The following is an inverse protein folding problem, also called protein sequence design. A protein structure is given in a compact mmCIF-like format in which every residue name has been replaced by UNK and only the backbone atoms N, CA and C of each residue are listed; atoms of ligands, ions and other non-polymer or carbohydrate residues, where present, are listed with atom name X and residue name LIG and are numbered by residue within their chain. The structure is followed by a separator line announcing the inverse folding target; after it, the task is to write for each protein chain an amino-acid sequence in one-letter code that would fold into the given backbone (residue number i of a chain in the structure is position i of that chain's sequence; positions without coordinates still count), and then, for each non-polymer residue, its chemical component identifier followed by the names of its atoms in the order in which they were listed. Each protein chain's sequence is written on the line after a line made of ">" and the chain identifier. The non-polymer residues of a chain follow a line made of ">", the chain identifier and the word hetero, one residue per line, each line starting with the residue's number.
data_IF_332892125917
#
_entry.id   IF_332892125917
#
_cell.length_a   1.000
_cell.length_b   1.000
_cell.length_c   1.000
_cell.angle_alpha   90.00
_cell.angle_beta   90.00
_cell.angle_gamma   90.00
#
_symmetry.space_group_name_H-M   'P 1'
#
loop_
_entity.id
_entity.type
_entity.pdbx_description
1 polymer ?
#
# COMPACT_ATOMS: atom_id res chain seq x y z
N UNK A 1 -13.68 15.68 5.69
CA UNK A 1 -12.44 15.86 5.34
C UNK A 1 -11.84 15.15 4.15
N UNK A 2 -11.90 15.48 3.41
CA UNK A 2 -11.26 14.65 2.22
C UNK A 2 -9.78 14.61 2.04
N UNK A 3 -9.74 13.37 1.34
CA UNK A 3 -8.40 12.58 1.08
C UNK A 3 -7.50 13.95 0.78
N UNK A 4 -8.35 14.72 -0.29
CA UNK A 4 -7.04 15.83 -0.93
C UNK A 4 -6.78 16.91 0.52
N UNK A 5 -7.83 17.00 1.41
CA UNK A 5 -7.75 17.76 2.65
C UNK A 5 -6.52 17.53 3.59
N UNK A 6 -5.89 16.33 3.04
CA UNK A 6 -4.72 16.05 4.01
C UNK A 6 -3.31 16.12 3.25
N UNK A 7 -3.18 16.45 2.07
CA UNK A 7 -1.96 17.00 1.65
C UNK A 7 -2.24 18.30 1.34
N UNK A 8 -0.44 18.62 1.63
CA UNK A 8 -0.53 19.87 1.59
C UNK A 8 1.08 20.14 0.58
N UNK A 9 1.07 20.48 -0.51
CA UNK A 9 2.49 20.77 -1.48
C UNK A 9 3.24 21.73 -0.91
N UNK A 10 4.37 22.00 -0.25
CA UNK A 10 5.76 23.30 0.08
C UNK A 10 6.56 23.29 -1.50
N UNK A 11 6.35 24.18 -2.61
CA UNK A 11 7.27 24.23 -3.31
C UNK A 11 8.76 24.39 -3.08
N UNK A 12 9.95 24.35 -3.59
CA UNK A 12 10.85 24.34 -3.46
C UNK A 12 11.50 26.00 -3.30
N UNK A 13 12.37 26.72 -2.15
CA UNK A 13 12.76 27.75 -2.27
C UNK A 13 13.75 28.37 -3.54
N UNK A 14 13.11 28.67 -4.79
CA UNK A 14 13.78 29.01 -5.92
C UNK A 14 13.01 30.27 -6.64
N UNK A 15 13.90 31.11 -7.24
CA UNK A 15 12.97 31.79 -8.30
C UNK A 15 11.70 31.00 -8.99
N UNK A 16 10.32 31.59 -9.00
CA UNK A 16 9.25 30.63 -10.20
C UNK A 16 9.50 31.50 -11.17
N UNK A 17 9.54 30.55 -12.49
CA UNK A 17 9.98 31.31 -13.49
C UNK A 17 8.09 31.46 -14.14
N UNK A 18 7.69 32.02 -15.00
CA UNK A 18 6.34 32.03 -15.38
C UNK A 18 5.49 31.12 -15.91
N UNK A 19 6.14 30.20 -16.50
CA UNK A 19 5.86 28.81 -17.06
C UNK A 19 5.52 27.92 -15.17
N UNK A 20 6.17 28.36 -14.02
CA UNK A 20 5.86 27.62 -13.29
C UNK A 20 4.74 28.24 -12.34
N UNK A 21 4.56 29.05 -12.47
CA UNK A 21 3.31 29.95 -12.00
C UNK A 21 1.99 30.00 -12.90
N UNK A 22 2.33 29.49 -14.52
CA UNK A 22 0.75 29.14 -15.19
C UNK A 22 0.75 27.48 -14.82
N UNK A 23 1.40 26.86 -14.54
CA UNK A 23 1.59 25.39 -14.37
C UNK A 23 0.78 25.19 -13.31
N UNK A 24 0.97 25.87 -11.67
CA UNK A 24 0.52 25.75 -10.73
C UNK A 24 -0.83 26.43 -10.95
N UNK A 25 -1.40 27.37 -11.35
CA UNK A 25 -2.48 28.38 -11.13
C UNK A 25 -3.93 27.50 -11.39
N UNK A 26 -3.88 26.20 -12.42
CA UNK A 26 -5.19 25.78 -12.79
C UNK A 26 -5.78 25.27 -11.50
N UNK A 27 -5.36 24.74 -10.79
CA UNK A 27 -5.79 24.05 -9.04
C UNK A 27 -6.40 25.13 -8.32
N UNK A 28 -5.67 26.45 -8.56
CA UNK A 28 -6.82 27.66 -7.76
C UNK A 28 -8.02 27.79 -8.19
N UNK A 29 -8.08 27.38 -10.17
CA UNK A 29 -9.13 28.41 -10.92
C UNK A 29 -10.45 26.79 -10.97
N UNK A 30 -10.29 25.93 -10.86
CA UNK A 30 -10.65 24.70 -10.78
C UNK A 30 -10.40 23.92 -9.43
N UNK A 31 -11.45 24.06 -8.56
CA UNK A 31 -11.01 24.10 -7.25
C UNK A 31 -11.86 22.38 -6.86
N UNK A 32 -12.45 22.12 -7.79
CA UNK A 32 -13.08 20.64 -8.30
C UNK A 32 -12.61 19.68 -8.93
N UNK A 33 -11.48 20.26 -9.47
CA UNK A 33 -10.68 19.08 -10.33
C UNK A 33 -9.61 18.80 -9.61
N UNK A 34 -9.44 16.87 -9.51
CA UNK A 34 -8.20 16.37 -8.81
C UNK A 34 -7.25 16.41 -9.82
N UNK A 35 -5.86 16.97 -9.60
CA UNK A 35 -4.82 16.98 -10.18
C UNK A 35 -3.87 15.80 -9.86
N UNK A 36 -3.46 14.97 -10.66
CA UNK A 36 -2.25 14.06 -10.77
C UNK A 36 -1.16 15.12 -10.23
N UNK A 37 0.00 14.41 -9.21
CA UNK A 37 0.76 15.36 -8.99
C UNK A 37 1.77 14.30 -8.65
N UNK A 38 2.64 14.23 -9.70
CA UNK A 38 4.25 13.53 -9.58
C UNK A 38 4.85 14.46 -8.83
N UNK A 39 4.43 15.68 -8.80
CA UNK A 39 5.42 16.97 -7.69
C UNK A 39 6.58 17.43 -7.78
N UNK A 40 6.84 18.58 -7.53
CA UNK A 40 8.23 18.89 -8.55
C UNK A 40 9.63 18.44 -7.43
N UNK A 41 10.52 18.89 -8.50
CA UNK A 41 12.38 18.46 -7.40
C UNK A 41 12.35 19.56 -6.80
N UNK A 42 12.67 18.87 -5.33
CA UNK A 42 12.95 19.68 -4.40
C UNK A 42 11.53 20.43 -3.57
N UNK A 43 10.49 20.31 -3.99
CA UNK A 43 9.47 20.56 -3.17
C UNK A 43 8.94 19.03 -1.92
N UNK A 44 8.25 19.79 -0.89
CA UNK A 44 8.37 18.98 0.22
C UNK A 44 6.30 18.64 0.06
N UNK A 45 6.02 17.43 0.25
CA UNK A 45 4.81 16.60 0.26
C UNK A 45 4.61 16.96 2.21
N UNK A 46 3.47 17.49 2.85
CA UNK A 46 2.90 17.64 3.94
C UNK A 46 1.98 16.29 3.71
N UNK A 47 1.97 15.79 4.69
CA UNK A 47 0.21 14.41 5.04
C UNK A 47 0.45 14.97 6.68
N UNK A 48 -0.69 15.23 6.94
CA UNK A 48 -1.67 15.32 7.96
C UNK A 48 -1.97 14.28 8.47
N UNK A 49 -1.07 13.60 8.93
CA UNK A 49 -1.40 12.36 9.96
C UNK A 49 -2.07 12.78 10.78
N UNK A 50 -3.53 12.42 10.99
CA UNK A 50 -4.36 12.46 12.54
C UNK A 50 -4.08 12.15 13.52
N UNK A 51 -2.83 11.01 13.16
CA UNK A 51 -2.36 9.92 14.37
C UNK A 51 -0.86 10.62 14.99
N UNK A 52 -0.41 10.93 14.21
CA UNK A 52 1.14 11.13 13.90
C UNK A 52 1.98 12.84 13.74
N UNK A 53 0.60 13.46 13.86
CA UNK A 53 0.99 14.71 13.20
C UNK A 53 1.52 14.98 11.81
N UNK A 54 2.14 16.19 11.24
CA UNK A 54 2.62 16.65 9.95
C UNK A 54 3.87 15.49 9.53
N UNK A 55 3.52 15.02 8.05
CA UNK A 55 4.47 14.19 7.72
C UNK A 55 5.16 14.52 6.71
N UNK A 56 6.59 14.92 6.99
CA UNK A 56 7.21 15.38 5.54
C UNK A 56 7.62 14.92 4.63
N UNK A 57 7.57 14.93 3.35
CA UNK A 57 8.37 13.96 2.42
C UNK A 57 8.85 14.80 0.98
N UNK A 58 10.51 15.04 1.08
CA UNK A 58 11.19 15.39 0.35
C UNK A 58 11.16 14.69 -0.86
N UNK A 59 10.63 15.51 -2.20
CA UNK A 59 10.74 15.01 -3.59
C UNK A 59 12.29 15.01 -3.70
N UNK A 60 12.45 13.85 -4.88
CA UNK A 60 14.20 13.69 -5.22
C UNK A 60 14.45 14.90 -6.19
N UNK A 61 15.44 15.50 -6.34
CA UNK A 61 15.44 16.52 -7.33
C UNK A 61 16.75 15.18 -8.06
N UNK A 62 16.28 14.90 -9.61
CA UNK A 62 16.58 13.97 -10.65
C UNK A 62 18.05 14.96 -11.11
N UNK A 63 19.31 14.40 -10.89
CA UNK A 63 20.41 14.88 -11.93
C UNK A 63 19.92 14.87 -13.14
N UNK A 64 20.42 15.39 -14.00
CA UNK A 64 20.33 15.75 -15.47
C UNK A 64 20.67 13.85 -16.14
N UNK A 65 21.00 13.00 -15.29
CA UNK A 65 21.51 11.64 -16.04
C UNK A 65 20.72 10.47 -15.53
N UNK A 66 19.81 10.53 -14.90
CA UNK A 66 18.96 9.51 -14.70
C UNK A 66 17.18 9.65 -15.14
N UNK A 67 16.75 8.18 -15.77
CA UNK A 67 15.72 8.58 -16.47
C UNK A 67 14.43 8.02 -15.20
N UNK A 68 13.06 8.24 -16.25
CA UNK A 68 12.32 8.54 -15.02
C UNK A 68 11.32 7.21 -14.55
N UNK A 69 12.39 6.35 -14.42
CA UNK A 69 12.10 4.54 -13.78
C UNK A 69 11.72 4.43 -12.25
N UNK A 70 11.87 5.79 -11.32
CA UNK A 70 11.72 5.36 -9.92
C UNK A 70 10.39 5.16 -9.71
N UNK A 71 10.11 3.99 -8.82
CA UNK A 71 8.53 3.77 -8.02
C UNK A 71 8.65 3.32 -6.57
N UNK A 72 8.64 3.86 -5.41
CA UNK A 72 9.00 3.27 -4.30
C UNK A 72 7.86 2.15 -4.18
N UNK A 73 8.49 1.12 -3.69
CA UNK A 73 7.71 -0.12 -3.53
C UNK A 73 7.88 -0.26 -1.98
N UNK A 74 6.77 0.31 -0.73
CA UNK A 74 6.63 0.01 0.73
C UNK A 74 6.31 -1.73 1.08
N UNK A 75 7.37 -2.68 1.18
CA UNK A 75 7.45 -3.72 1.63
C UNK A 75 7.19 -3.96 3.51
N UNK A 76 6.06 -3.21 4.03
CA UNK A 76 5.70 -2.88 5.27
C UNK A 76 5.08 -4.13 5.92
N UNK A 77 5.97 -4.71 7.00
CA UNK A 77 5.15 -5.69 7.87
C UNK A 77 5.57 -5.98 9.03
N UNK A 78 4.48 -6.66 9.48
CA UNK A 78 4.16 -7.20 11.40
C UNK A 78 5.19 -8.75 10.92
N UNK A 79 6.49 -8.74 11.89
CA UNK A 79 7.05 -9.86 12.31
C UNK A 79 6.16 -10.29 13.51
N UNK A 80 6.14 -11.48 12.96
CA UNK A 80 4.74 -12.44 14.00
C UNK A 80 6.28 -13.70 14.23
N UNK A 81 7.26 -13.14 15.21
CA UNK A 81 7.78 -14.53 15.86
C UNK A 81 6.93 -15.44 16.05
N UNK A 82 7.04 -16.54 15.93
CA UNK A 82 5.89 -17.63 16.48
C UNK A 82 6.19 -17.92 17.98
N UNK A 83 5.54 -18.35 18.57
CA UNK A 83 5.42 -18.57 19.85
C UNK A 83 6.01 -20.24 20.17
N UNK A 84 6.93 -19.96 21.33
CA UNK A 84 7.47 -21.36 21.50
C UNK A 84 6.40 -22.47 22.54
N UNK A 85 6.88 -23.63 22.24
CA UNK A 85 6.02 -24.69 23.20
C UNK A 85 4.48 -24.44 22.30
N UNK A 86 4.15 -25.58 21.91
CA UNK A 86 3.01 -26.68 22.38
C UNK A 86 1.82 -26.10 23.13
N UNK A 87 0.99 -25.58 22.25
CA UNK A 87 -0.61 -26.33 22.63
C UNK A 87 -1.70 -26.26 21.52
N UNK A 88 -1.73 -28.01 21.51
CA UNK A 88 -3.07 -28.99 20.70
C UNK A 88 -4.05 -28.20 21.51
N UNK A 89 -4.92 -27.79 20.46
CA UNK A 89 -6.82 -28.15 21.00
C UNK A 89 -7.31 -27.79 19.82
N UNK A 90 -8.46 -29.15 19.77
CA UNK A 90 -9.42 -29.13 18.46
C UNK A 90 -10.47 -28.31 18.67
N UNK A 91 -11.79 -28.24 17.26
CA UNK A 91 -12.56 -27.20 17.35
C UNK A 91 -13.74 -27.80 18.04
N UNK A 92 -14.50 -26.47 18.80
CA UNK A 92 -15.93 -27.50 18.80
C UNK A 92 -16.90 -25.37 18.99
N UNK A 93 -18.45 -25.92 18.48
CA UNK A 93 -19.23 -25.37 17.88
C UNK A 93 -20.09 -24.44 19.14
N UNK A 94 -20.32 -23.23 18.93
CA UNK A 94 -22.16 -22.61 19.68
C UNK A 94 -21.43 -22.23 21.13
N UNK A 95 -22.16 -20.74 20.96
CA UNK A 95 -22.98 -20.27 22.00
C UNK A 95 -22.56 -20.09 23.50
N UNK A 96 -22.22 -18.84 23.67
CA UNK A 96 -22.34 -17.98 25.27
C UNK A 96 -22.44 -16.44 25.16
N UNK A 97 -22.75 -16.31 25.95
CA UNK A 97 -23.15 -14.64 26.07
C UNK A 97 -22.77 -14.38 28.12
N UNK A 98 -21.57 -14.30 28.07
CA UNK A 98 -21.11 -13.80 29.23
C UNK A 98 -20.39 -11.95 29.39
N UNK A 99 -20.70 -11.30 30.39
CA UNK A 99 -19.70 -9.55 31.08
C UNK A 99 -18.80 -10.41 31.50
N UNK A 100 -17.62 -9.84 30.74
CA UNK A 100 -16.41 -9.78 31.71
C UNK A 100 -15.90 -8.33 31.52
N UNK A 101 -16.01 -7.63 32.79
CA UNK A 101 -14.89 -6.24 32.39
C UNK A 101 -14.29 -6.30 33.08
N UNK A 102 -13.11 -5.95 32.38
CA UNK A 102 -11.47 -5.56 32.88
C UNK A 102 -11.28 -3.85 32.35
N UNK A 103 -11.37 -3.05 33.04
CA UNK A 103 -11.22 -1.34 33.01
C UNK A 103 -9.81 -0.92 33.53
N UNK A 104 -9.21 0.23 33.62
CA UNK A 104 -10.14 1.60 33.11
C UNK A 104 -8.91 2.63 32.65
N UNK A 105 -9.37 3.36 31.34
CA UNK A 105 -8.99 4.35 31.16
C UNK A 105 -8.46 5.53 31.93
N UNK A 106 -8.21 6.66 31.50
CA UNK A 106 -9.37 7.79 30.93
C UNK A 106 -9.60 8.31 29.42
N UNK A 107 -10.47 8.92 29.15
CA UNK A 107 -11.41 10.04 29.58
C UNK A 107 -11.04 11.74 29.45
N UNK A 108 -11.60 13.11 29.36
CA UNK A 108 -12.66 13.11 28.71
C UNK A 108 -12.60 14.67 28.20
N UNK A 109 -13.77 15.13 27.46
CA UNK A 109 -15.67 14.88 27.87
C UNK A 109 -15.82 15.34 26.20
N UNK A 110 -16.56 14.02 25.95
CA UNK A 110 -18.14 14.05 25.15
C UNK A 110 -18.78 15.55 25.27
N UNK A 111 -19.52 16.04 23.56
CA UNK A 111 -21.00 16.33 23.32
C UNK A 111 -21.20 15.07 22.75
N UNK A 112 -22.75 14.81 23.04
CA UNK A 112 -23.34 13.88 22.12
C UNK A 112 -23.87 14.00 21.11
N UNK A 113 -23.72 12.68 20.41
CA UNK A 113 -24.73 13.16 19.25
C UNK A 113 -25.28 11.29 18.62
N UNK A 114 -26.66 11.26 18.11
CA UNK A 114 -27.15 9.76 18.40
C UNK A 114 -26.26 8.82 17.44
N UNK A 115 -26.43 7.35 17.76
CA UNK A 115 -26.32 6.25 17.25
C UNK A 115 -27.17 5.99 15.90
N UNK A 116 -26.70 5.49 14.11
CA UNK A 116 -27.76 5.27 13.70
C UNK A 116 -25.94 3.68 13.36
N UNK A 117 -27.21 2.09 13.11
CA UNK A 117 -26.75 0.98 12.74
C UNK A 117 -26.12 0.69 11.78
N UNK A 118 -25.12 -0.23 11.63
CA UNK A 118 -24.43 -0.33 10.27
C UNK A 118 -23.08 0.49 10.37
N UNK A 119 -22.06 -0.12 11.28
CA UNK A 119 -21.09 0.17 10.67
C UNK A 119 -20.57 -1.32 11.07
N UNK A 120 -19.62 -2.14 9.98
CA UNK A 120 -18.32 -3.50 10.56
C UNK A 120 -17.38 -2.39 11.01
N UNK A 121 -17.21 -2.26 12.41
CA UNK A 121 -15.80 -1.92 12.36
C UNK A 121 -14.93 -3.15 12.99
N UNK A 122 -14.33 -2.81 12.24
CA UNK A 122 -13.37 -4.01 11.85
C UNK A 122 -12.11 -2.41 12.87
N UNK A 123 -11.98 -3.21 13.73
CA UNK A 123 -10.46 -2.58 14.87
C UNK A 123 -9.69 -3.07 14.98
N UNK A 124 -8.76 -2.61 14.16
CA UNK A 124 -7.16 -3.04 13.88
C UNK A 124 -6.61 -2.97 15.07
N UNK A 125 -6.33 -3.43 16.26
CA UNK A 125 -5.48 -3.59 17.31
C UNK A 125 -4.34 -4.25 17.07
N UNK A 126 -3.13 -3.38 16.30
CA UNK A 126 -1.62 -3.95 16.63
C UNK A 126 -0.99 -3.40 17.67
N UNK A 127 -0.84 -4.40 18.30
CA UNK A 127 0.20 -3.95 19.45
C UNK A 127 1.84 -3.58 18.65
N UNK A 128 2.04 -2.61 19.01
CA UNK A 128 3.00 -2.00 17.42
C UNK A 128 4.39 -2.57 18.35
N UNK A 129 4.70 -3.07 18.54
CA UNK A 129 6.13 -3.51 19.86
C UNK A 129 6.66 -4.73 19.45
N UNK A 130 6.42 -5.42 18.39
CA UNK A 130 7.36 -6.51 17.52
C UNK A 130 7.47 -5.89 15.80
N UNK A 131 6.58 -4.71 15.47
CA UNK A 131 6.66 -4.49 13.67
C UNK A 131 8.26 -3.87 13.34
N UNK A 132 8.55 -4.64 12.08
CA UNK A 132 9.51 -4.01 11.66
C UNK A 132 9.19 -4.10 9.91
N UNK A 133 9.40 -2.99 9.63
CA UNK A 133 8.90 -2.72 8.07
C UNK A 133 10.55 -1.99 7.51
N UNK A 134 10.10 -3.23 6.02
CA UNK A 134 11.33 -2.43 5.12
C UNK A 134 10.26 -1.98 3.99
N UNK A 135 11.11 -1.00 3.21
CA UNK A 135 10.81 -0.03 2.39
C UNK A 135 11.71 -0.08 1.49
N UNK A 136 11.51 -0.72 0.06
CA UNK A 136 12.32 -1.26 -0.69
C UNK A 136 12.06 0.12 -1.86
N UNK A 137 12.90 0.31 -3.28
CA UNK A 137 12.87 0.65 -4.51
C UNK A 137 13.89 -0.20 -5.29
N UNK A 138 14.32 0.08 -6.70
CA UNK A 138 15.38 -0.12 -7.40
C UNK A 138 16.59 0.33 -7.12
N UNK A 139 17.47 -0.48 -7.14
CA UNK A 139 18.94 -0.08 -6.13
C UNK A 139 20.31 0.83 -6.65
N UNK A 140 19.10 1.75 -7.30
CA UNK A 140 19.99 2.94 -7.51
C UNK A 140 20.01 4.04 -5.77
N UNK A 141 21.31 4.19 -5.96
CA UNK A 141 21.97 4.78 -4.85
C UNK A 141 21.31 5.77 -4.44
N UNK A 142 20.66 6.72 -5.33
CA UNK A 142 20.30 8.28 -4.96
C UNK A 142 19.01 7.93 -4.51
N UNK A 143 17.57 6.86 -5.29
CA UNK A 143 16.76 6.72 -5.01
C UNK A 143 16.70 6.14 -3.39
N UNK A 144 17.80 5.02 -3.44
CA UNK A 144 17.53 4.54 -1.90
C UNK A 144 17.94 5.68 -0.52
N UNK A 145 19.24 6.92 -0.52
CA UNK A 145 19.64 7.57 -0.52
C UNK A 145 18.13 8.68 0.03
N UNK A 146 17.89 9.33 -0.80
CA UNK A 146 16.25 9.96 -0.62
C UNK A 146 15.15 8.97 0.22
N UNK A 147 15.17 7.97 -0.27
CA UNK A 147 14.10 7.03 1.25
C UNK A 147 14.12 7.29 2.13
N UNK A 148 15.71 7.00 2.43
CA UNK A 148 16.39 7.31 3.85
C UNK A 148 16.66 8.01 4.38
N UNK A 149 16.48 9.47 3.83
CA UNK A 149 16.54 10.90 4.15
C UNK A 149 14.63 11.40 4.32
N UNK A 150 14.13 10.87 3.83
CA UNK A 150 12.62 11.05 4.25
C UNK A 150 12.12 9.82 5.81
N UNK A 151 12.84 8.95 5.26
CA UNK A 151 12.24 8.15 6.71
C UNK A 151 13.23 8.87 8.06
N UNK A 152 14.18 9.19 7.71
CA UNK A 152 14.52 9.19 9.23
C UNK A 152 14.30 10.50 9.44
N UNK A 153 13.69 11.98 8.52
CA UNK A 153 12.63 13.05 8.91
C UNK A 153 11.44 12.68 9.61
N UNK A 154 10.83 11.65 8.63
CA UNK A 154 9.32 10.91 9.06
C UNK A 154 9.18 10.18 10.34
N UNK A 155 10.25 9.38 10.80
CA UNK A 155 10.23 8.77 11.80
C UNK A 155 10.46 8.90 13.33
N UNK A 156 10.22 8.58 13.85
CA UNK A 156 10.56 8.99 15.40
C UNK A 156 12.01 8.55 15.49
N UNK A 157 12.72 9.30 16.25
CA UNK A 157 14.62 8.29 16.08
C UNK A 157 14.32 6.86 17.71
N UNK A 158 13.18 7.44 18.13
CA UNK A 158 12.95 5.71 18.75
C UNK A 158 12.32 4.54 18.32
N UNK A 159 11.73 4.51 17.32
CA UNK A 159 11.33 3.84 16.26
C UNK A 159 12.45 3.67 15.27
N UNK A 160 13.54 4.38 15.35
CA UNK A 160 14.31 4.20 14.04
C UNK A 160 15.07 2.46 13.66
N UNK A 161 15.32 1.90 14.79
CA UNK A 161 15.33 0.32 14.67
C UNK A 161 14.50 -0.58 14.21
N UNK A 162 13.24 0.00 14.38
CA UNK A 162 11.70 -0.56 13.50
C UNK A 162 11.95 -0.36 11.63
N UNK A 163 12.65 0.24 11.33
CA UNK A 163 12.48 0.32 9.62
C UNK A 163 13.96 -0.34 8.92
N UNK A 164 14.16 -0.62 7.97
CA UNK A 164 15.44 -0.32 7.14
C UNK A 164 14.96 0.06 5.58
N UNK A 165 15.92 0.07 4.86
CA UNK A 165 15.89 1.11 3.24
C UNK A 165 16.43 0.19 2.50
N UNK A 166 16.17 -0.95 1.56
CA UNK A 166 16.72 -1.92 1.17
C UNK A 166 16.46 -1.66 -0.49
N UNK A 167 17.80 -1.88 -1.06
CA UNK A 167 17.69 -2.23 -2.69
C UNK A 167 16.81 -3.39 -3.07
N UNK A 168 16.18 -3.72 -3.45
CA UNK A 168 15.28 -4.88 -4.88
C UNK A 168 14.48 -4.50 -5.83
N UNK A 169 15.24 -5.08 -6.94
CA UNK A 169 14.69 -5.52 -8.34
C UNK A 169 13.40 -5.88 -8.31
N UNK A 170 12.42 -5.74 -8.81
CA UNK A 170 11.52 -6.79 -8.94
C UNK A 170 11.81 -8.39 -9.69
N UNK A 171 11.73 -9.21 -9.62
CA UNK A 171 11.79 -10.54 -10.02
C UNK A 171 13.54 -10.82 -9.48
N UNK A 172 14.40 -10.17 -9.20
CA UNK A 172 15.64 -10.58 -8.62
C UNK A 172 15.26 -11.31 -7.24
N UNK A 173 15.20 -12.74 -7.23
CA UNK A 173 14.80 -13.66 -5.95
C UNK A 173 16.78 -14.05 -5.38
N UNK A 174 17.62 -13.92 -5.99
CA UNK A 174 19.48 -14.35 -5.98
C UNK A 174 20.06 -13.14 -4.63
N UNK A 175 19.36 -12.38 -4.31
CA UNK A 175 20.28 -10.71 -3.92
C UNK A 175 20.30 -11.28 -1.71
N UNK A 176 20.91 -11.10 -1.14
CA UNK A 176 20.97 -11.41 -0.02
C UNK A 176 19.90 -11.07 0.76
N UNK A 177 19.72 -9.88 0.66
CA UNK A 177 18.14 -9.60 0.85
C UNK A 177 17.10 -10.35 0.96
N UNK A 178 16.61 -10.46 -0.55
CA UNK A 178 15.89 -11.25 -0.90
C UNK A 178 15.71 -12.80 -0.70
N UNK A 179 16.95 -13.48 -0.56
CA UNK A 179 17.08 -14.69 0.15
C UNK A 179 16.75 -15.07 1.89
N UNK A 180 17.77 -13.82 2.34
CA UNK A 180 17.44 -13.74 4.44
C UNK A 180 15.68 -13.27 4.56
N UNK A 181 14.63 -12.61 3.56
CA UNK A 181 13.69 -12.69 3.81
C UNK A 181 12.56 -13.63 2.98
N UNK A 182 12.76 -14.54 2.47
CA UNK A 182 12.19 -15.41 2.38
C UNK A 182 10.82 -15.85 2.67
N UNK A 183 9.84 -15.83 2.70
CA UNK A 183 8.20 -16.21 3.13
C UNK A 183 8.58 -15.31 4.49
N UNK A 184 8.85 -14.09 5.04
CA UNK A 184 8.89 -13.41 6.22
C UNK A 184 7.88 -12.54 6.69
N UNK A 185 7.48 -11.91 5.31
CA UNK A 185 6.58 -10.59 5.31
C UNK A 185 5.32 -11.16 5.79
N UNK A 186 4.86 -10.93 6.66
CA UNK A 186 2.82 -10.79 6.69
C UNK A 186 1.96 -10.13 5.72
N UNK A 187 2.44 -8.73 5.81
CA UNK A 187 2.01 -7.27 5.03
C UNK A 187 3.14 -7.08 3.86
N UNK A 188 2.68 -7.09 2.40
CA UNK A 188 3.43 -5.61 1.61
C UNK A 188 2.07 -4.86 1.08
N UNK A 189 2.86 -3.67 0.84
CA UNK A 189 2.04 -2.76 0.26
C UNK A 189 2.88 -2.03 -1.03
N UNK A 190 1.91 -2.37 -2.01
CA UNK A 190 2.27 -2.01 -3.27
C UNK A 190 1.40 -0.38 -3.73
N UNK A 191 2.32 0.53 -3.99
CA UNK A 191 1.47 1.77 -4.12
C UNK A 191 1.76 2.08 -5.84
N UNK A 192 0.87 2.24 -6.73
CA UNK A 192 0.97 3.13 -7.97
C UNK A 192 2.05 2.29 -8.41
N UNK A 193 2.56 0.73 -8.48
CA UNK A 193 3.44 0.37 -9.11
C UNK A 193 3.25 -0.26 -10.33
N UNK A 194 2.22 -0.63 -11.18
CA UNK A 194 1.26 -1.24 -11.96
C UNK A 194 1.39 -0.68 -13.13
N UNK A 195 2.64 0.43 -13.72
CA UNK A 195 2.44 0.89 -15.25
C UNK A 195 3.42 -0.03 -15.74
N UNK A 196 3.92 -0.48 -15.18
CA UNK A 196 5.03 -1.40 -16.17
C UNK A 196 4.87 -2.96 -16.71
N UNK A 197 3.37 -2.74 -17.43
CA UNK A 197 3.00 -4.24 -17.93
C UNK A 197 4.26 -5.48 -18.07
N UNK A 198 5.20 -5.17 -18.73
CA UNK A 198 6.53 -5.93 -18.79
C UNK A 198 7.08 -6.37 -17.32
N UNK A 199 6.70 -5.63 -16.38
CA UNK A 199 7.27 -6.24 -15.28
C UNK A 199 6.16 -6.57 -14.11
N UNK A 200 5.23 -6.64 -14.76
CA UNK A 200 4.20 -7.49 -13.46
C UNK A 200 4.49 -8.64 -12.93
N UNK A 201 4.80 -9.72 -13.69
CA UNK A 201 4.85 -10.68 -13.58
C UNK A 201 5.96 -10.56 -12.35
N UNK A 202 7.40 -10.24 -12.60
CA UNK A 202 8.80 -10.03 -11.75
C UNK A 202 8.17 -9.67 -10.57
N UNK A 203 7.23 -8.41 -10.27
CA UNK A 203 6.81 -7.83 -9.69
C UNK A 203 5.75 -8.87 -8.50
N UNK A 204 4.65 -9.63 -9.03
CA UNK A 204 3.78 -11.17 -8.71
C UNK A 204 4.99 -11.78 -7.57
N UNK A 205 6.13 -12.23 -8.79
CA UNK A 205 7.44 -13.35 -8.32
C UNK A 205 7.95 -12.48 -7.02
N UNK A 206 8.12 -11.86 -6.84
CA UNK A 206 8.94 -10.69 -5.53
C UNK A 206 7.69 -10.57 -4.43
N UNK A 207 6.11 -10.53 -5.07
CA UNK A 207 5.47 -10.57 -3.83
C UNK A 207 5.15 -11.99 -3.21
N UNK A 208 5.01 -12.54 -4.11
CA UNK A 208 5.04 -14.51 -3.66
C UNK A 208 6.28 -14.81 -2.78
N UNK A 209 7.24 -14.57 -3.15
CA UNK A 209 8.89 -14.75 -2.75
C UNK A 209 8.92 -14.36 -1.26
N UNK A 210 8.52 -12.75 -1.20
CA UNK A 210 8.47 -12.31 0.01
C UNK A 210 7.38 -12.59 1.19
N UNK A 211 5.89 -13.11 0.83
CA UNK A 211 5.22 -13.15 1.53
C UNK A 211 4.90 -14.51 2.22
N UNK A 212 4.56 -14.43 3.52
CA UNK A 212 4.09 -16.10 4.20
C UNK A 212 3.43 -16.91 3.52
N UNK A 213 3.67 -18.35 3.47
CA UNK A 213 3.05 -19.59 3.17
C UNK A 213 1.84 -19.06 3.23
N UNK A 214 1.52 -19.09 4.60
CA UNK A 214 0.25 -19.63 5.06
C UNK A 214 -0.83 -18.49 4.70
N UNK A 215 -2.12 -18.82 4.87
CA UNK A 215 -3.43 -17.58 5.11
C UNK A 215 -3.21 -16.39 5.17
N UNK A 216 -2.31 -16.12 6.71
CA UNK A 216 -1.89 -15.13 6.79
C UNK A 216 -1.25 -13.78 6.58
N UNK A 217 -0.65 -14.35 5.36
CA UNK A 217 -0.13 -13.25 4.53
C UNK A 217 -1.28 -12.47 3.50
N UNK A 218 -0.85 -11.00 3.58
CA UNK A 218 -1.68 -9.76 2.20
C UNK A 218 -0.83 -9.74 2.00
N UNK A 219 -1.32 -8.93 0.76
CA UNK A 219 -0.80 -8.12 0.04
C UNK A 219 -1.66 -6.75 -0.17
N UNK A 220 -1.30 -5.23 -0.35
CA UNK A 220 -2.20 -4.46 -0.46
C UNK A 220 -2.11 -3.88 -1.48
N UNK A 221 -2.89 -3.78 -2.66
CA UNK A 221 -3.06 -3.09 -3.68
C UNK A 221 -3.18 -1.73 -3.64
N UNK A 222 -2.84 -0.27 -4.17
CA UNK A 222 -3.69 0.71 -4.18
C UNK A 222 -2.93 1.48 -5.04
N UNK A 223 -4.27 1.93 -6.34
CA UNK A 223 -3.90 2.69 -7.79
C UNK A 223 -4.41 3.45 -8.12
N UNK A 224 -3.60 4.76 -8.57
CA UNK A 224 -4.66 5.33 -9.29
C UNK A 224 -4.50 5.36 -10.91
N UNK A 225 -5.73 5.71 -11.81
CA UNK A 225 -5.92 5.08 -13.13
C UNK A 225 -5.30 6.27 -14.17
N UNK A 226 -4.04 6.80 -13.43
CA UNK A 226 -3.31 7.77 -14.00
C UNK A 226 -3.17 7.35 -15.56
N UNK A 227 -2.48 5.65 -15.17
CA UNK A 227 -1.42 5.15 -16.39
C UNK A 227 -2.56 4.03 -17.44
N UNK A 228 -4.08 3.96 -16.91
CA UNK A 228 -5.21 3.81 -17.36
C UNK A 228 -5.21 2.02 -17.14
N UNK A 229 -6.61 1.96 -16.76
CA UNK A 229 -7.33 0.83 -16.42
C UNK A 229 -6.81 -0.62 -16.65
N UNK A 230 -6.51 -0.77 -18.16
CA UNK A 230 -5.78 -1.86 -18.97
C UNK A 230 -4.63 -2.72 -18.38
N UNK A 231 -3.99 -1.91 -17.57
CA UNK A 231 -2.92 -1.53 -17.40
C UNK A 231 -2.85 -2.39 -15.57
N UNK A 232 -4.08 -1.63 -15.01
CA UNK A 232 -4.58 -2.56 -13.70
C UNK A 232 -4.88 -3.54 -13.94
N UNK A 233 -5.60 -3.80 -14.77
CA UNK A 233 -6.70 -5.79 -15.19
C UNK A 233 -5.29 -6.03 -15.45
N UNK A 234 -4.03 -6.07 -16.25
CA UNK A 234 -3.18 -6.86 -16.69
C UNK A 234 -2.54 -7.48 -15.54
N UNK A 235 -2.43 -6.69 -14.26
CA UNK A 235 -1.97 -6.60 -13.29
C UNK A 235 -2.47 -8.00 -12.67
N UNK A 236 -3.90 -7.62 -12.04
CA UNK A 236 -4.38 -8.33 -11.42
C UNK A 236 -4.64 -9.75 -12.02
N UNK A 237 -4.67 -9.63 -13.65
CA UNK A 237 -4.42 -11.02 -14.31
C UNK A 237 -3.47 -12.13 -14.37
N UNK A 238 -2.38 -11.29 -14.01
CA UNK A 238 -0.95 -11.67 -13.96
C UNK A 238 -0.88 -12.35 -12.52
N UNK A 239 -1.25 -11.47 -11.37
CA UNK A 239 -1.49 -11.72 -10.08
C UNK A 239 -2.30 -12.87 -10.18
N UNK A 240 -3.63 -13.47 -10.44
CA UNK A 240 -4.13 -14.76 -10.54
C UNK A 240 -3.01 -15.57 -11.42
N UNK A 241 -2.96 -15.33 -12.24
CA UNK A 241 -2.46 -16.11 -13.21
C UNK A 241 -0.87 -16.80 -12.13
N UNK A 242 -0.29 -16.12 -11.73
CA UNK A 242 1.20 -16.74 -10.70
C UNK A 242 0.89 -17.18 -9.46
N UNK A 243 -0.54 -17.18 -9.11
CA UNK A 243 -0.85 -18.04 -7.94
C UNK A 243 -1.04 -17.39 -7.24
N UNK A 244 -1.02 -15.48 -7.03
CA UNK A 244 -2.13 -14.67 -6.18
C UNK A 244 -3.54 -15.21 -6.11
N UNK A 245 -4.44 -14.92 -5.48
CA UNK A 245 -5.85 -14.89 -5.23
C UNK A 245 -6.72 -13.49 -4.74
N UNK A 246 -7.62 -12.76 -5.05
CA UNK A 246 -8.25 -11.42 -5.13
C UNK A 246 -9.07 -12.30 -4.05
N UNK A 247 -8.96 -11.13 -2.57
CA UNK A 247 -9.79 -11.59 -1.63
C UNK A 247 -10.62 -10.68 -1.89
N UNK A 248 -10.55 -9.63 -2.14
CA UNK A 248 -11.43 -8.12 -2.17
C UNK A 248 -10.77 -7.09 -2.90
N UNK A 249 -11.64 -6.09 -3.97
CA UNK A 249 -11.44 -5.15 -4.93
C UNK A 249 -12.53 -4.63 -5.16
N UNK A 250 -12.29 -3.42 -5.02
CA UNK A 250 -12.94 -2.23 -5.29
C UNK A 250 -12.18 -0.91 -5.93
N UNK A 251 -12.82 0.21 -5.93
CA UNK A 251 -12.91 1.75 -6.30
C UNK A 251 -13.26 2.25 -5.47
N UNK A 252 -12.42 3.46 -4.93
CA UNK A 252 -13.15 4.87 -4.07
C UNK A 252 -12.30 5.80 -4.46
N UNK A 253 -13.63 7.41 -4.34
CA UNK A 253 -13.17 8.08 -4.84
C UNK A 253 -12.39 9.10 -3.68
N UNK A 254 -11.85 10.15 -4.16
CA UNK A 254 -10.99 11.22 -2.74
C UNK A 254 -12.29 11.76 -1.54
N UNK A 255 -13.66 11.50 -2.20
CA UNK A 255 -14.48 12.00 -0.73
C UNK A 255 -14.95 10.52 -0.06
N UNK A 256 -14.05 9.71 -0.07
CA UNK A 256 -14.80 8.14 0.29
C UNK A 256 -16.07 7.52 -0.21
N UNK A 257 -16.38 7.64 -1.54
CA UNK A 257 -17.52 6.87 -1.84
C UNK A 257 -17.33 5.66 -2.77
N UNK A 258 -17.60 4.43 -2.34
CA UNK A 258 -17.38 3.05 -2.79
C UNK A 258 -17.74 2.64 -4.27
N UNK A 259 -17.26 2.02 -5.40
CA UNK A 259 -17.79 1.16 -6.17
C UNK A 259 -17.28 0.13 -6.67
N UNK A 260 -17.91 -0.83 -7.25
CA UNK A 260 -17.24 -2.33 -7.45
C UNK A 260 -16.30 -2.39 -8.60
N UNK A 261 -15.27 -3.02 -8.49
CA UNK A 261 -14.20 -2.59 -10.04
C UNK A 261 -14.50 -3.66 -11.08
N UNK A 262 -14.21 -2.87 -11.90
CA UNK A 262 -14.79 -3.97 -13.15
C UNK A 262 -13.24 -3.31 -14.11
N UNK A 263 -12.84 -4.36 -14.54
CA UNK A 263 -11.70 -4.74 -15.42
C UNK A 263 -11.67 -3.97 -16.93
N UNK A 264 -12.77 -3.27 -17.50
CA UNK A 264 -12.84 -2.50 -18.04
C UNK A 264 -14.40 -1.72 -18.33
N UNK A 265 -14.31 -0.30 -18.25
CA UNK A 265 -15.65 0.65 -18.10
C UNK A 265 -15.58 1.14 -19.34
N UNK A 266 -17.61 1.10 -19.43
CA UNK A 266 -17.76 2.43 -20.81
C UNK A 266 -17.20 1.66 -22.04
N UNK A 267 -16.96 0.38 -21.89
CA UNK A 267 -16.02 -0.17 -23.65
C UNK A 267 -14.72 0.53 -23.67
N UNK A 268 -14.22 0.66 -22.38
CA UNK A 268 -12.79 0.76 -22.71
C UNK A 268 -12.74 2.79 -22.68
N UNK A 269 -13.69 3.60 -22.55
CA UNK A 269 -13.71 4.78 -22.81
C UNK A 269 -14.25 5.19 -21.76
N UNK A 270 -13.43 5.21 -20.73
CA UNK A 270 -13.02 6.28 -19.74
C UNK A 270 -12.90 7.84 -19.49
N UNK A 271 -13.64 8.83 -18.96
CA UNK A 271 -13.25 9.65 -19.16
C UNK A 271 -11.95 9.88 -18.02
N UNK A 272 -11.10 10.89 -18.61
CA UNK A 272 -9.88 10.55 -18.37
C UNK A 272 -9.65 11.60 -17.14
N UNK A 273 -10.38 12.79 -16.99
CA UNK A 273 -10.83 13.79 -16.03
C UNK A 273 -11.75 13.06 -15.06
N UNK A 274 -12.61 12.40 -15.16
CA UNK A 274 -13.32 11.55 -13.83
C UNK A 274 -12.79 10.86 -13.21
N UNK A 275 -11.92 9.79 -13.93
CA UNK A 275 -10.61 8.40 -13.59
C UNK A 275 -9.16 9.29 -12.69
N UNK A 276 -9.26 10.08 -12.95
CA UNK A 276 -8.39 10.62 -11.85
C UNK A 276 -8.57 11.07 -10.23
N UNK A 277 -10.05 10.66 -9.97
CA UNK A 277 -10.84 11.17 -8.65
C UNK A 277 -10.65 9.72 -7.73
N UNK A 278 -10.78 8.38 -8.77
CA UNK A 278 -10.85 7.27 -8.42
C UNK A 278 -9.18 6.43 -7.63
N UNK A 279 -9.30 5.77 -6.92
CA UNK A 279 -8.11 4.99 -6.79
C UNK A 279 -8.99 3.18 -6.78
N UNK A 280 -8.29 2.94 -7.50
CA UNK A 280 -8.08 0.75 -6.87
C UNK A 280 -7.81 0.37 -5.85
N UNK A 281 -8.27 -0.24 -4.78
CA UNK A 281 -7.93 -0.67 -3.44
C UNK A 281 -7.89 -2.34 -3.95
N UNK A 282 -7.18 -3.22 -3.41
CA UNK A 282 -7.13 -4.87 -3.18
C UNK A 282 -6.28 -5.55 -2.64
N UNK A 283 -7.03 -6.38 -1.47
CA UNK A 283 -6.37 -6.88 -1.07
C UNK A 283 -6.22 -8.62 -1.96
N UNK A 284 -4.97 -8.93 -1.80
CA UNK A 284 -4.51 -9.73 -2.55
C UNK A 284 -3.66 -11.03 -1.48
N UNK A 285 -4.00 -12.36 -1.81
CA UNK A 285 -3.12 -13.12 -0.45
C UNK A 285 -2.81 -14.54 -1.12
N UNK A 286 -1.98 -15.08 -1.27
CA UNK A 286 -1.20 -16.48 -1.93
C UNK A 286 -2.65 -17.61 -1.63
N UNK A 287 -2.34 -17.86 -3.26
CA UNK A 287 -3.95 -19.21 -3.35
C UNK A 287 -3.68 -20.34 -2.77
N UNK A 288 -4.87 -20.71 -1.84
CA UNK A 288 -4.72 -22.19 -1.39
C UNK A 288 -4.64 -23.08 -2.55
N UNK A 289 -3.63 -24.07 -2.56
CA UNK A 289 -3.86 -25.39 -2.97
C UNK A 289 -4.57 -26.62 -2.53
N UNK A 290 -5.44 -26.85 -2.83
CA UNK A 290 -5.96 -27.88 -1.82
C UNK A 290 -5.61 -29.22 -2.57
N UNK A 291 -4.86 -29.68 -2.09
CA UNK A 291 -3.50 -30.83 -2.39
C UNK A 291 -4.37 -32.07 -2.21
N UNK A 292 -5.57 -31.95 -1.52
CA UNK A 292 -6.93 -33.26 -2.51
C UNK A 292 -7.49 -33.40 -3.65
N UNK A 293 -6.91 -32.57 -4.49
CA UNK A 293 -7.97 -32.49 -5.78
C UNK A 293 -6.59 -33.55 -6.61
N UNK A 294 -5.10 -33.02 -6.84
CA UNK A 294 -4.39 -33.69 -7.17
C UNK A 294 -3.63 -34.88 -7.22
N UNK A 295 -4.26 -35.11 -5.91
CA UNK A 295 -3.88 -36.62 -5.72
C UNK A 295 -4.58 -37.81 -6.81
N UNK A 296 -5.97 -37.16 -6.63
CA UNK A 296 -6.93 -37.87 -7.71
C UNK A 296 -6.64 -38.11 -8.95
N UNK A 297 -6.04 -36.61 -9.27
CA UNK A 297 -6.03 -36.65 -10.77
C UNK A 297 -5.18 -37.73 -11.40
N UNK A 298 -3.44 -37.63 -10.30
CA UNK A 298 -2.35 -38.62 -10.46
C UNK A 298 -3.10 -40.26 -10.12
N UNK A 299 -3.71 -40.54 -9.76
CA UNK A 299 -4.47 -41.57 -9.26
C UNK A 299 -5.29 -42.05 -10.72
N UNK A 300 -5.72 -41.34 -11.48
CA UNK A 300 -6.50 -42.41 -12.64
C UNK A 300 -6.09 -42.37 -14.08
N UNK A 301 -4.67 -42.20 -14.28
CA UNK A 301 -3.93 -42.39 -15.21
C UNK A 301 -3.17 -44.30 -14.76
#
# INVERSE_FOLDING_TARGET
>A
MNLTDLIHIIPPDRDEEPEDIFASAPGLIFTDDTRNQHGDPGSIIVYKSKRFGDIELRLWTPSARMSANCSATIYGTLESKRPSSSAVLRPRKRIGVSKGRGCWSWAQPEQKRQAHPEQIRTSWRCTADDTKVFITDYPAPAVLANIRCNSQGAVPPTLAHRYSVEGHEWGDLTTAFARSHAHSFTRIIAADCFWMSGQHESLVQSMLHFLTVGTDGKVFVVSGFHTGRAKLASFFEAAVGEGLEIEEIYEEDVYGSGRIWESERNGGIEDVMERKRWLVIAQLKRRHVDCTVEAHAKAAH
#
